data_IF_554863321882
#
_entry.id   IF_554863321882
#
_cell.length_a   1.000
_cell.length_b   1.000
_cell.length_c   1.000
_cell.angle_alpha   90.00
_cell.angle_beta   90.00
_cell.angle_gamma   90.00
#
_symmetry.space_group_name_H-M   'P 1'
#
loop_
_entity.id
_entity.type
_entity.pdbx_description
1 polymer ?
#
# COMPACT_ATOMS: atom_id res chain seq x y z
N UNK A 1 -10.85 -17.10 -9.03
CA UNK A 1 -11.22 -15.94 -9.63
C UNK A 1 -9.68 -14.99 -10.51
N UNK A 2 -8.97 -15.86 -11.13
CA UNK A 2 -7.91 -15.23 -11.70
C UNK A 2 -8.15 -14.53 -12.95
N UNK A 3 -7.50 -12.91 -12.68
CA UNK A 3 -7.60 -12.27 -13.62
C UNK A 3 -8.58 -11.10 -13.86
N UNK A 4 -9.87 -10.85 -12.93
CA UNK A 4 -10.18 -9.60 -13.51
C UNK A 4 -9.77 -7.96 -13.00
N UNK A 5 -8.64 -8.48 -12.15
CA UNK A 5 -7.96 -7.34 -11.72
C UNK A 5 -7.57 -6.14 -12.96
N UNK A 6 -7.31 -7.27 -13.47
CA UNK A 6 -6.59 -6.13 -15.13
C UNK A 6 -8.00 -5.56 -15.91
N UNK A 7 -9.04 -5.68 -15.74
CA UNK A 7 -10.36 -5.17 -16.25
C UNK A 7 -10.43 -3.92 -15.47
N UNK A 8 -10.22 -3.56 -13.73
CA UNK A 8 -10.36 -2.87 -13.21
C UNK A 8 -9.18 -1.62 -13.27
N UNK A 9 -8.03 -1.82 -13.82
CA UNK A 9 -6.81 -0.98 -14.21
C UNK A 9 -7.18 -0.31 -15.20
N UNK A 10 -8.31 -0.73 -15.86
CA UNK A 10 -8.47 0.42 -17.29
C UNK A 10 -10.50 0.87 -16.98
N UNK A 11 -10.67 1.20 -15.78
CA UNK A 11 -11.28 2.12 -15.27
C UNK A 11 -12.69 0.97 -14.80
N UNK A 12 -13.10 1.71 -13.37
CA UNK A 12 -14.26 0.90 -13.01
C UNK A 12 -15.20 0.30 -13.81
N UNK A 13 -15.95 1.18 -14.71
CA UNK A 13 -17.16 0.19 -15.32
C UNK A 13 -16.72 -0.70 -16.24
N UNK A 14 -15.33 -1.08 -16.61
CA UNK A 14 -14.91 -1.93 -17.47
C UNK A 14 -14.79 -3.15 -16.54
N UNK A 15 -14.13 -2.98 -15.30
CA UNK A 15 -13.83 -3.69 -14.35
C UNK A 15 -15.40 -4.68 -13.78
N UNK A 16 -16.09 -4.04 -14.04
CA UNK A 16 -17.30 -4.35 -13.72
C UNK A 16 -18.11 -5.22 -14.30
N UNK A 17 -18.03 -4.92 -15.96
CA UNK A 17 -18.04 -5.62 -16.72
C UNK A 17 -17.89 -6.90 -17.22
N UNK A 18 -16.49 -6.84 -17.07
CA UNK A 18 -15.37 -8.60 -16.90
C UNK A 18 -16.18 -8.73 -15.71
N UNK A 19 -16.00 -8.43 -14.41
CA UNK A 19 -16.82 -9.11 -13.58
C UNK A 19 -17.66 -10.00 -13.79
N UNK A 20 -18.81 -8.94 -14.47
CA UNK A 20 -20.20 -9.64 -14.82
C UNK A 20 -19.98 -10.97 -15.91
N UNK A 21 -19.11 -10.60 -16.97
CA UNK A 21 -18.83 -11.52 -17.45
C UNK A 21 -18.12 -12.86 -17.11
N UNK A 22 -17.36 -12.60 -16.03
CA UNK A 22 -16.69 -13.73 -16.09
C UNK A 22 -17.74 -14.61 -14.52
N UNK A 23 -18.40 -14.00 -14.37
CA UNK A 23 -19.96 -14.59 -13.24
C UNK A 23 -20.54 -15.50 -14.39
N UNK A 24 -20.99 -14.35 -15.27
CA UNK A 24 -21.95 -15.35 -16.32
C UNK A 24 -21.21 -16.44 -16.99
N UNK A 25 -20.42 -16.48 -17.25
CA UNK A 25 -19.35 -17.81 -17.83
C UNK A 25 -18.76 -18.93 -17.18
N UNK A 26 -19.11 -18.41 -15.84
CA UNK A 26 -18.56 -19.28 -14.65
C UNK A 26 -16.94 -19.54 -14.61
N UNK A 27 -16.66 -18.03 -14.83
CA UNK A 27 -15.23 -18.02 -15.10
C UNK A 27 -14.14 -18.76 -16.02
N UNK A 28 -15.08 -19.47 -17.36
CA UNK A 28 -14.71 -19.96 -18.47
C UNK A 28 -13.78 -19.02 -19.56
N UNK A 29 -14.35 -17.92 -19.41
CA UNK A 29 -14.18 -16.67 -20.53
C UNK A 29 -12.65 -16.25 -20.27
N UNK A 30 -11.64 -16.70 -21.91
CA UNK A 30 -10.48 -16.34 -21.46
C UNK A 30 -10.35 -14.91 -21.31
N UNK A 31 -9.92 -14.70 -19.80
CA UNK A 31 -9.73 -13.57 -19.24
C UNK A 31 -8.01 -12.97 -19.39
N UNK A 32 -6.79 -13.93 -19.46
CA UNK A 32 -6.01 -13.98 -19.78
C UNK A 32 -5.42 -13.28 -20.58
N UNK A 33 -6.80 -12.78 -22.06
CA UNK A 33 -6.37 -12.72 -23.23
C UNK A 33 -6.54 -11.25 -22.74
N UNK A 34 -6.88 -10.43 -21.81
CA UNK A 34 -7.31 -8.75 -21.60
C UNK A 34 -6.48 -8.86 -20.27
N UNK A 35 -5.57 -9.64 -19.78
CA UNK A 35 -4.81 -9.41 -18.69
C UNK A 35 -3.12 -9.15 -18.78
N UNK A 36 -2.98 -7.28 -18.66
CA UNK A 36 -1.20 -7.21 -18.67
C UNK A 36 -0.88 -7.63 -17.22
N UNK A 37 0.54 -8.42 -17.40
CA UNK A 37 0.87 -8.78 -15.90
C UNK A 37 2.00 -7.37 -15.95
N UNK A 38 1.07 -6.46 -15.00
CA UNK A 38 2.24 -5.43 -14.74
C UNK A 38 2.63 -5.65 -13.20
N UNK A 39 3.56 -5.71 -12.52
CA UNK A 39 3.59 -5.49 -11.21
C UNK A 39 3.13 -4.27 -11.18
N UNK A 40 2.74 -4.19 -9.73
CA UNK A 40 2.24 -2.96 -9.12
C UNK A 40 3.29 -1.97 -8.87
N UNK A 41 4.59 -2.30 -8.72
CA UNK A 41 5.26 -1.78 -8.47
C UNK A 41 5.98 -0.66 -9.56
N UNK A 42 5.77 -1.12 -11.10
CA UNK A 42 5.93 -0.89 -12.38
C UNK A 42 4.50 0.34 -12.30
N UNK A 43 3.67 0.04 -12.28
CA UNK A 43 2.71 1.22 -11.58
C UNK A 43 3.03 2.26 -11.51
N UNK A 44 3.52 2.86 -10.32
CA UNK A 44 4.24 3.97 -9.68
C UNK A 44 4.57 4.63 -10.78
N UNK A 45 4.05 6.34 -10.67
CA UNK A 45 4.55 7.51 -11.70
C UNK A 45 5.55 8.04 -10.41
N UNK A 46 6.61 8.35 -11.63
CA UNK A 46 7.51 9.36 -10.80
C UNK A 46 6.64 10.95 -10.18
N UNK A 47 7.52 11.63 -9.58
CA UNK A 47 6.12 12.77 -9.07
C UNK A 47 6.53 13.63 -9.97
N UNK A 48 5.56 14.08 -10.91
CA UNK A 48 5.30 15.81 -11.25
C UNK A 48 5.82 16.69 -10.20
N UNK A 49 6.43 17.83 -11.09
CA UNK A 49 6.08 19.13 -10.11
C UNK A 49 5.13 19.86 -9.92
N UNK A 50 5.34 20.38 -8.20
CA UNK A 50 4.10 20.32 -7.93
C UNK A 50 2.84 19.18 -7.28
N UNK A 51 3.19 17.91 -7.46
CA UNK A 51 2.36 16.89 -7.20
C UNK A 51 2.52 16.68 -5.38
N UNK A 52 3.38 16.93 -4.92
CA UNK A 52 3.47 17.04 -3.56
C UNK A 52 2.88 18.06 -2.60
N UNK A 53 2.40 19.03 -3.48
CA UNK A 53 2.27 20.70 -2.71
C UNK A 53 0.35 20.48 -3.43
N UNK A 54 0.44 20.00 -3.98
CA UNK A 54 -1.58 19.72 -4.56
C UNK A 54 -2.18 18.51 -3.76
N UNK A 55 -1.08 17.54 -3.52
CA UNK A 55 -1.46 16.09 -2.59
C UNK A 55 -1.35 16.74 -1.01
N UNK A 56 -0.64 17.61 -0.85
CA UNK A 56 -0.54 18.54 0.78
C UNK A 56 -1.97 19.73 0.61
N UNK A 57 -2.49 20.25 -0.18
CA UNK A 57 -3.44 21.16 -0.46
C UNK A 57 -4.89 20.37 0.23
N UNK A 58 -4.55 19.14 -0.72
CA UNK A 58 -5.92 18.05 -0.58
C UNK A 58 -5.91 17.54 0.73
N UNK A 59 -5.19 17.21 1.84
CA UNK A 59 -4.94 16.80 2.89
C UNK A 59 -5.00 17.66 3.78
N UNK A 60 -5.47 18.92 3.54
CA UNK A 60 -5.51 20.23 4.57
C UNK A 60 -6.73 20.62 4.10
N UNK A 61 -7.92 19.83 3.54
CA UNK A 61 -9.45 19.82 3.10
C UNK A 61 -9.92 20.14 3.96
N UNK A 62 -10.58 20.68 5.16
CA UNK A 62 -11.40 20.01 6.23
C UNK A 62 -12.54 19.20 5.53
N UNK A 63 -12.89 19.21 4.24
CA UNK A 63 -13.89 18.11 3.88
C UNK A 63 -13.36 16.62 3.86
N UNK A 64 -11.99 16.41 4.18
CA UNK A 64 -11.45 15.18 3.75
C UNK A 64 -10.68 15.10 4.99
N UNK A 65 -10.71 15.96 5.83
CA UNK A 65 -10.12 15.66 7.78
C UNK A 65 -11.30 15.39 8.41
N UNK A 66 -12.66 14.82 8.42
CA UNK A 66 -13.84 14.51 8.75
C UNK A 66 -14.06 13.03 9.25
N UNK A 67 -12.68 12.40 9.14
CA UNK A 67 -12.33 11.31 9.52
C UNK A 67 -11.55 11.16 10.33
N UNK A 68 -11.49 10.36 10.90
CA UNK A 68 -9.90 9.99 11.98
C UNK A 68 -8.55 9.46 11.25
N UNK A 69 -8.10 10.25 12.21
CA UNK A 69 -6.31 9.79 11.41
C UNK A 69 -5.89 8.67 11.54
N UNK A 70 -5.07 8.22 10.62
CA UNK A 70 -4.66 7.14 10.62
C UNK A 70 -4.07 6.77 11.71
N UNK A 71 -3.54 7.15 13.03
CA UNK A 71 -3.04 6.52 14.21
C UNK A 71 -3.96 5.85 14.63
N UNK A 72 -5.75 6.99 15.01
CA UNK A 72 -6.71 6.71 15.38
C UNK A 72 -7.38 5.34 14.83
N UNK A 73 -7.25 5.12 13.84
CA UNK A 73 -7.90 3.92 12.96
C UNK A 73 -7.01 2.78 12.94
N UNK A 74 -5.54 2.56 13.38
CA UNK A 74 -4.43 1.59 13.80
C UNK A 74 -4.85 1.14 15.22
N UNK A 75 -5.35 2.42 16.43
CA UNK A 75 -5.71 2.00 17.48
C UNK A 75 -6.78 0.94 17.74
N UNK A 76 -8.05 1.56 16.85
CA UNK A 76 -9.31 1.18 16.63
C UNK A 76 -9.38 -0.24 16.01
N UNK A 77 -8.23 -0.78 15.21
CA UNK A 77 -8.05 -2.21 14.67
C UNK A 77 -7.42 -3.33 15.71
N UNK A 78 -6.92 -2.22 17.39
CA UNK A 78 -6.70 -3.47 18.07
C UNK A 78 -5.16 -3.88 18.08
N UNK A 79 -4.58 -3.41 16.90
CA UNK A 79 -2.94 -3.74 17.11
C UNK A 79 -2.29 -3.70 17.78
N UNK A 80 -1.59 -5.16 17.71
CA UNK A 80 -0.35 -5.14 18.62
C UNK A 80 0.48 -5.77 18.71
N UNK A 81 2.21 -5.41 18.55
CA UNK A 81 3.07 -6.52 18.79
C UNK A 81 3.97 -6.16 19.91
N UNK A 82 4.80 -7.44 19.89
CA UNK A 82 6.06 -7.22 20.92
C UNK A 82 7.09 -6.42 20.25
N UNK A 83 7.44 -5.08 21.00
CA UNK A 83 8.28 -4.41 20.26
C UNK A 83 10.08 -4.88 19.93
N UNK A 84 10.14 -6.07 21.27
CA UNK A 84 11.27 -6.91 21.04
C UNK A 84 11.94 -7.65 20.50
N UNK A 85 10.74 -8.09 19.86
CA UNK A 85 10.81 -9.06 18.33
C UNK A 85 11.68 -8.58 16.99
N UNK A 86 12.21 -9.19 16.07
CA UNK A 86 12.89 -9.00 14.82
C UNK A 86 11.81 -8.07 14.53
N UNK A 87 12.14 -6.88 13.88
CA UNK A 87 11.17 -6.48 13.05
C UNK A 87 11.36 -7.13 11.73
N UNK A 88 9.97 -7.13 11.29
CA UNK A 88 9.22 -8.00 10.22
C UNK A 88 9.49 -7.73 8.30
N UNK A 89 10.33 -6.09 8.93
CA UNK A 89 9.90 -5.15 7.57
C UNK A 89 11.53 -4.39 7.46
N UNK A 90 11.82 -5.21 6.45
CA UNK A 90 13.28 -4.84 6.07
C UNK A 90 13.44 -3.94 4.46
N UNK A 91 14.78 -3.00 5.08
CA UNK A 91 14.95 -2.47 3.76
C UNK A 91 16.44 -3.48 3.38
N UNK A 92 16.36 -3.91 2.01
CA UNK A 92 17.61 -4.30 1.24
C UNK A 92 17.92 -3.52 0.75
N UNK A 93 18.44 -2.16 1.06
CA UNK A 93 19.67 -1.30 0.64
C UNK A 93 18.66 0.22 0.84
N UNK A 94 18.85 0.81 2.00
CA UNK A 94 19.01 2.20 2.50
C UNK A 94 18.82 3.09 1.60
N UNK A 95 20.20 3.33 0.54
CA UNK A 95 20.28 4.12 -0.37
C UNK A 95 19.39 4.16 -1.57
N UNK A 96 18.64 2.81 -1.91
CA UNK A 96 17.53 2.82 -2.76
C UNK A 96 16.40 3.87 -2.30
N UNK A 97 16.14 4.11 -0.47
CA UNK A 97 15.24 4.71 -0.62
C UNK A 97 15.80 6.25 -0.55
N UNK A 98 16.68 6.45 -0.39
CA UNK A 98 17.22 8.39 -0.76
C UNK A 98 16.79 8.53 -2.16
N UNK A 99 17.06 7.50 -3.45
CA UNK A 99 16.68 7.61 -4.82
C UNK A 99 15.43 7.25 -5.32
N UNK A 100 14.24 6.93 -4.46
CA UNK A 100 12.81 6.48 -3.70
C UNK A 100 12.53 8.21 -3.50
N UNK A 101 13.23 8.87 -3.06
CA UNK A 101 12.78 10.30 -2.46
C UNK A 101 12.45 11.17 -4.17
N UNK A 102 13.80 10.90 -4.15
CA UNK A 102 13.97 12.18 -5.40
C UNK A 102 12.91 11.96 -6.42
N UNK A 103 12.92 10.25 -6.87
CA UNK A 103 12.25 10.34 -8.05
C UNK A 103 10.69 9.89 -7.81
N UNK A 104 10.35 9.47 -6.95
CA UNK A 104 8.72 9.20 -6.39
C UNK A 104 8.25 9.60 -4.82
N UNK A 105 8.90 10.75 -4.50
CA UNK A 105 8.41 11.14 -2.97
C UNK A 105 8.32 10.22 -1.41
N UNK A 106 9.22 9.14 -1.98
CA UNK A 106 8.71 8.23 -0.84
C UNK A 106 7.49 7.67 -0.60
N UNK A 107 6.99 7.31 -1.78
CA UNK A 107 5.27 7.32 -1.74
C UNK A 107 4.80 5.87 -0.29
N UNK A 108 6.09 4.99 0.31
CA UNK A 108 5.48 4.40 1.18
C UNK A 108 4.65 4.99 2.68
N UNK A 109 5.28 6.31 2.73
CA UNK A 109 4.93 7.04 3.80
C UNK A 109 2.98 7.83 3.48
N UNK A 110 2.79 7.46 2.02
CA UNK A 110 1.34 7.95 1.60
C UNK A 110 0.31 6.92 1.37
N UNK A 111 0.72 5.47 0.94
CA UNK A 111 -0.15 4.59 0.62
C UNK A 111 -0.04 3.67 1.70
N UNK A 112 0.91 3.46 3.18
CA UNK A 112 0.88 2.91 3.53
C UNK A 112 -0.52 3.29 5.06
N UNK A 113 -1.45 2.67 5.01
CA UNK A 113 -2.59 2.59 6.04
C UNK A 113 -2.00 3.12 7.72
N UNK A 114 -1.28 2.66 8.16
CA UNK A 114 -1.04 2.95 9.28
C UNK A 114 0.09 3.38 9.98
N UNK A 115 0.48 4.35 8.49
CA UNK A 115 1.56 5.37 9.09
C UNK A 115 3.22 4.52 9.51
N UNK A 116 3.60 3.35 9.25
CA UNK A 116 4.50 2.80 9.41
C UNK A 116 6.22 3.55 8.96
N UNK A 117 5.53 4.16 7.88
CA UNK A 117 6.89 4.51 7.47
C UNK A 117 7.11 6.21 7.61
N UNK A 118 7.61 6.62 8.42
CA UNK A 118 7.60 8.43 8.37
C UNK A 118 9.20 8.22 7.34
N UNK A 119 9.69 9.95 7.44
CA UNK A 119 10.87 10.56 7.05
C UNK A 119 10.84 11.34 8.35
N UNK A 120 12.32 11.07 8.70
CA UNK A 120 12.66 11.88 10.05
C UNK A 120 14.31 12.00 9.89
N UNK A 121 14.89 13.56 9.49
CA UNK A 121 16.19 14.48 9.07
C UNK A 121 16.58 13.67 8.05
N UNK A 122 15.94 13.44 6.84
CA UNK A 122 16.52 13.12 5.71
C UNK A 122 16.57 11.18 5.70
N UNK A 123 16.02 10.29 6.52
CA UNK A 123 16.04 9.03 6.71
C UNK A 123 14.58 8.52 7.04
N UNK A 124 14.49 7.22 6.25
CA UNK A 124 13.05 6.79 6.28
C UNK A 124 12.86 5.59 7.60
N UNK A 125 12.28 5.86 8.50
CA UNK A 125 11.98 5.00 9.45
C UNK A 125 10.71 4.64 9.84
N UNK A 126 10.93 3.45 10.09
CA UNK A 126 9.86 2.49 9.95
C UNK A 126 9.24 1.76 11.25
N UNK A 127 8.09 2.27 11.64
CA UNK A 127 7.50 1.85 12.95
C UNK A 127 6.72 0.71 12.95
N UNK A 128 7.32 -0.64 12.82
CA UNK A 128 6.43 -1.34 12.63
C UNK A 128 5.98 -2.00 13.61
N UNK A 129 5.56 -1.58 15.08
CA UNK A 129 4.83 -1.30 15.79
C UNK A 129 3.04 -1.30 15.43
N UNK A 130 3.06 -0.59 14.26
CA UNK A 130 1.40 0.10 13.77
C UNK A 130 1.28 -0.83 12.78
N UNK A 131 2.16 -2.03 11.72
CA UNK A 131 1.76 -2.60 10.83
C UNK A 131 0.39 -3.43 10.97
N UNK A 132 -0.78 -3.41 10.17
CA UNK A 132 -1.71 -4.47 9.80
C UNK A 132 -1.13 -5.65 8.66
N UNK A 133 0.04 -5.84 8.82
CA UNK A 133 0.45 -7.06 7.89
C UNK A 133 -0.10 -7.14 6.41
N UNK A 134 -0.62 -5.68 6.30
CA UNK A 134 -1.45 -5.68 4.63
C UNK A 134 -0.59 -6.05 3.02
N UNK A 135 0.92 -6.19 3.87
CA UNK A 135 1.97 -5.98 2.42
C UNK A 135 1.87 -4.92 1.35
N UNK A 136 1.53 -3.86 1.54
CA UNK A 136 1.01 -3.16 0.64
C UNK A 136 2.15 -2.51 0.44
N UNK A 137 3.20 -2.46 1.04
CA UNK A 137 4.23 -1.89 1.27
C UNK A 137 5.52 -2.26 0.10
N UNK A 138 5.80 -4.12 0.61
CA UNK A 138 6.43 -4.60 -0.32
C UNK A 138 5.31 -5.00 -2.11
N UNK A 139 4.49 -4.93 -2.41
CA UNK A 139 3.82 -5.28 -3.79
C UNK A 139 3.87 -3.62 -4.50
N UNK A 140 3.71 -2.69 -3.63
CA UNK A 140 3.87 -1.29 -4.47
C UNK A 140 5.21 -0.61 -4.48
N UNK A 141 6.33 -1.25 -3.42
CA UNK A 141 7.39 -0.41 -3.78
C UNK A 141 7.83 -0.35 -4.85
N UNK A 142 8.51 1.47 -5.88
CA UNK A 142 8.52 1.32 -6.89
C UNK A 142 10.29 0.54 -7.48
N UNK A 143 11.18 0.65 -5.88
CA UNK A 143 12.27 0.04 -6.45
C UNK A 143 12.92 -1.46 -5.65
N UNK A 144 11.18 -2.20 -5.43
CA UNK A 144 11.47 -3.30 -4.71
C UNK A 144 12.08 -3.34 -3.56
N UNK A 145 12.19 -2.72 -2.72
CA UNK A 145 13.49 -2.25 -1.22
C UNK A 145 12.68 -2.24 -0.30
N UNK A 146 11.79 -3.01 -0.30
CA UNK A 146 11.29 -3.44 0.83
C UNK A 146 10.62 -5.17 1.07
N UNK A 147 11.79 -5.83 1.69
CA UNK A 147 11.91 -7.46 2.31
C UNK A 147 10.23 -7.60 3.29
N UNK A 148 9.66 -8.59 3.28
CA UNK A 148 8.64 -8.50 4.33
C UNK A 148 9.27 -9.97 4.76
N UNK A 149 9.09 -10.14 6.17
CA UNK A 149 9.39 -11.04 6.45
C UNK A 149 8.33 -12.21 7.56
N UNK A 150 8.39 -13.02 7.98
CA UNK A 150 6.84 -13.55 8.96
C UNK A 150 7.64 -13.52 9.89
N UNK A 151 6.61 -12.16 10.45
CA UNK A 151 6.77 -12.05 12.21
C UNK A 151 6.73 -12.97 13.27
N UNK A 152 6.58 -12.88 14.32
CA UNK A 152 6.32 -13.62 15.10
C UNK A 152 4.44 -13.96 15.45
N UNK A 153 4.26 -15.32 15.73
CA UNK A 153 2.89 -15.65 15.62
C UNK A 153 1.91 -15.15 17.01
N UNK A 154 0.93 -14.39 16.72
CA UNK A 154 0.07 -13.73 17.47
C UNK A 154 0.05 -12.50 17.58
N UNK A 155 0.52 -12.16 16.72
CA UNK A 155 0.68 -9.84 16.64
C UNK A 155 0.38 -9.84 15.67
N UNK A 156 -0.56 -8.61 15.36
CA UNK A 156 -0.92 -7.77 14.33
C UNK A 156 -1.93 -7.52 14.77
N UNK A 157 -3.33 -6.63 13.87
CA UNK A 157 -4.53 -6.35 14.19
C UNK A 157 -5.62 -7.40 14.17
N UNK A 158 -6.25 -7.45 15.60
CA UNK A 158 -7.51 -7.74 16.79
C UNK A 158 -8.68 -6.86 16.04
N UNK A 159 -9.14 -7.09 15.06
CA UNK A 159 -10.22 -6.67 14.67
C UNK A 159 -11.45 -7.19 15.75
N UNK A 160 -12.20 -6.62 16.18
CA UNK A 160 -13.46 -6.51 17.20
C UNK A 160 -15.06 -6.97 16.89
N UNK A 161 -14.78 -6.35 15.57
CA UNK A 161 -16.24 -6.63 14.33
C UNK A 161 -16.35 -7.32 13.86
N UNK A 162 -15.56 -8.57 13.18
CA UNK A 162 -15.63 -9.23 12.00
C UNK A 162 -15.77 -10.96 12.68
#
# INVERSE_FOLDING_TARGET
MKNVHGGFTRGAPFGVAMAGLAWATFGRFPFWMFGRRHRDSETMRELRPGALEAAARRAADPAIRAFPDRLTDVFMSGTLHEEDQPCHLHLVDPARCEACERRFGSPCTRFCPAEVYRRDEGRLRIDFSNCLHCKTCRIKCPLENVEWRFPQGGDGPRYTMM
#
